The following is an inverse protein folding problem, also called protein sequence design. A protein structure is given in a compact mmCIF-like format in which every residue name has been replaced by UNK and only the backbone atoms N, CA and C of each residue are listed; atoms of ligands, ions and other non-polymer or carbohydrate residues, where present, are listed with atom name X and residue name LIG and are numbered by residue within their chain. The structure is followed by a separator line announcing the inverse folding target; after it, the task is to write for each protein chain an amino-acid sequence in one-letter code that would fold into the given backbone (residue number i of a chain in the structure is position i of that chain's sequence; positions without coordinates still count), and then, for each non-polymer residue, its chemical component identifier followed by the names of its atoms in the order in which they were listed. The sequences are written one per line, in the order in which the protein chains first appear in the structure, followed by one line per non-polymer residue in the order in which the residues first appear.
data_IF_936304358584
#
_entry.id   IF_936304358584
#
_cell.length_a   1.000
_cell.length_b   1.000
_cell.length_c   1.000
_cell.angle_alpha   90.00
_cell.angle_beta   90.00
_cell.angle_gamma   90.00
#
_symmetry.space_group_name_H-M   'P 1'
#
loop_
_entity.id
_entity.type
_entity.pdbx_description
1 polymer ?
#
# COMPACT_ATOMS: atom_id res chain seq x y z
N UNK A 1 -4.29 -18.62 -16.05
CA UNK A 1 -4.05 -18.54 -14.41
C UNK A 1 -5.18 -17.81 -13.93
N UNK A 2 -6.18 -17.67 -13.50
CA UNK A 2 -7.15 -16.65 -13.08
C UNK A 2 -6.45 -15.77 -11.74
N UNK A 3 -5.61 -15.16 -11.75
CA UNK A 3 -5.15 -14.02 -10.68
C UNK A 3 -6.59 -13.53 -9.59
N UNK A 4 -6.73 -14.31 -8.63
CA UNK A 4 -7.63 -13.55 -7.83
C UNK A 4 -6.49 -12.85 -6.82
N UNK A 5 -6.92 -11.52 -6.94
CA UNK A 5 -6.60 -10.64 -6.61
C UNK A 5 -7.02 -10.63 -5.12
N UNK A 6 -6.76 -10.97 -3.63
CA UNK A 6 -7.83 -11.11 -2.75
C UNK A 6 -6.72 -9.78 -1.95
N UNK A 7 -7.54 -8.97 -2.23
CA UNK A 7 -7.69 -7.59 -1.58
C UNK A 7 -8.00 -7.27 -0.02
N UNK A 8 -7.09 -6.91 0.65
CA UNK A 8 -8.22 -7.06 2.49
C UNK A 8 -8.51 -5.41 2.19
N UNK A 9 -9.28 -5.35 1.94
CA UNK A 9 -10.32 -3.63 2.08
C UNK A 9 -9.59 -3.00 3.24
N UNK A 10 -9.65 -3.44 4.18
CA UNK A 10 -8.97 -3.41 5.90
C UNK A 10 -7.81 -3.62 5.89
N UNK A 11 -6.72 -3.81 5.26
CA UNK A 11 -5.57 -3.75 5.69
C UNK A 11 -4.66 -2.78 5.65
N UNK A 12 -4.25 -2.38 6.32
CA UNK A 12 -3.07 -0.95 6.22
C UNK A 12 -2.04 -1.38 4.95
N UNK A 13 -1.76 -2.73 5.28
CA UNK A 13 -0.32 -3.19 4.50
C UNK A 13 -0.93 -3.03 2.81
N UNK A 14 -2.40 -3.35 2.90
CA UNK A 14 -3.11 -3.56 1.12
C UNK A 14 -3.15 -2.23 0.98
N UNK A 15 -3.29 -1.13 1.57
CA UNK A 15 -3.53 -0.35 1.57
C UNK A 15 -2.15 0.61 0.78
N UNK A 16 -1.49 0.65 1.39
CA UNK A 16 0.48 0.66 1.65
C UNK A 16 0.58 0.34 0.19
N UNK A 17 0.55 -1.11 -0.42
CA UNK A 17 1.21 -1.54 -1.58
C UNK A 17 0.41 -0.75 -2.51
N UNK A 18 -1.18 -0.64 -2.28
CA UNK A 18 -1.84 -0.06 -3.46
C UNK A 18 -1.43 1.10 -4.04
N UNK A 19 -1.68 1.75 -3.13
CA UNK A 19 -1.42 3.68 -2.79
C UNK A 19 0.39 3.47 -3.47
N UNK A 20 1.54 2.87 -3.03
CA UNK A 20 2.86 3.10 -3.54
C UNK A 20 2.65 2.54 -5.15
N UNK A 21 2.07 1.69 -5.46
CA UNK A 21 2.13 0.92 -6.76
C UNK A 21 1.22 1.75 -7.57
N UNK A 22 0.20 2.69 -7.35
CA UNK A 22 -0.15 4.10 -7.91
C UNK A 22 0.42 4.78 -8.08
N UNK A 23 1.61 5.16 -7.17
CA UNK A 23 2.18 6.54 -7.14
C UNK A 23 3.50 6.35 -8.00
N UNK A 24 3.93 4.49 -8.34
CA UNK A 24 4.78 4.44 -9.09
C UNK A 24 4.44 4.43 -10.50
N UNK A 25 3.46 4.23 -10.38
CA UNK A 25 2.72 3.67 -12.14
C UNK A 25 2.58 4.97 -12.17
N UNK A 26 2.19 6.13 -11.72
CA UNK A 26 1.78 7.70 -12.02
C UNK A 26 3.35 8.27 -12.38
N UNK A 27 4.23 8.67 -11.90
CA UNK A 27 5.56 8.63 -11.98
C UNK A 27 5.78 8.15 -13.13
N UNK A 28 5.95 6.73 -13.41
CA UNK A 28 6.88 6.38 -14.52
C UNK A 28 5.63 7.27 -15.87
N UNK A 29 4.75 6.78 -15.71
CA UNK A 29 3.78 7.93 -16.84
C UNK A 29 4.42 9.24 -17.30
N UNK A 30 4.66 9.59 -16.09
CA UNK A 30 5.02 11.56 -15.98
C UNK A 30 6.31 10.78 -16.58
N UNK A 31 7.09 10.70 -16.01
CA UNK A 31 8.37 10.50 -16.47
C UNK A 31 8.46 10.00 -18.34
N UNK A 32 7.40 9.06 -18.74
CA UNK A 32 6.92 8.76 -20.14
C UNK A 32 6.61 9.27 -20.82
N UNK A 33 6.26 10.90 -20.54
CA UNK A 33 5.63 12.06 -20.93
C UNK A 33 6.83 12.99 -21.11
N UNK A 34 8.00 12.79 -20.42
CA UNK A 34 9.19 13.51 -20.35
C UNK A 34 9.12 14.63 -19.37
N UNK A 35 8.07 14.60 -18.36
CA UNK A 35 7.80 15.34 -17.01
C UNK A 35 9.28 14.92 -15.92
N UNK A 36 9.90 15.56 -15.60
CA UNK A 36 11.24 15.69 -14.30
C UNK A 36 10.20 15.47 -13.19
N UNK A 37 10.07 14.09 -13.30
CA UNK A 37 10.20 13.84 -11.11
C UNK A 37 11.41 14.00 -10.28
N UNK A 38 11.49 15.01 -9.66
CA UNK A 38 12.89 15.10 -8.67
C UNK A 38 12.35 14.06 -7.76
N UNK A 39 13.51 13.83 -7.25
CA UNK A 39 13.80 12.37 -6.00
C UNK A 39 13.10 12.97 -4.26
N UNK A 40 13.04 13.94 -4.31
CA UNK A 40 12.57 14.62 -3.29
C UNK A 40 10.95 14.91 -3.53
N UNK A 41 10.17 15.17 -4.78
CA UNK A 41 8.58 14.77 -4.79
C UNK A 41 8.11 13.57 -4.60
N UNK A 42 9.19 12.84 -5.44
CA UNK A 42 9.10 11.41 -5.28
C UNK A 42 8.75 10.60 -3.51
N UNK A 43 9.91 11.30 -2.97
CA UNK A 43 10.23 11.02 -1.27
C UNK A 43 8.47 11.84 -0.79
N UNK A 44 8.79 12.72 -0.87
CA UNK A 44 7.32 13.51 -0.53
C UNK A 44 6.04 12.78 -0.47
N UNK A 45 5.93 11.99 -2.12
CA UNK A 45 4.45 11.24 -2.13
C UNK A 45 4.72 10.25 -1.37
N UNK A 46 5.40 9.51 -0.90
CA UNK A 46 6.08 8.13 -0.31
C UNK A 46 5.62 8.45 1.01
N UNK A 47 6.53 9.19 1.56
CA UNK A 47 6.10 9.61 3.15
C UNK A 47 5.15 10.17 3.21
N UNK A 48 3.89 10.70 2.40
CA UNK A 48 2.22 10.98 2.77
C UNK A 48 1.81 9.85 2.58
N UNK A 49 2.03 8.81 2.19
CA UNK A 49 1.34 7.60 1.90
C UNK A 49 1.86 7.13 3.31
N UNK A 50 2.86 6.52 3.57
CA UNK A 50 3.28 6.40 4.77
C UNK A 50 2.52 6.87 5.92
N UNK A 51 2.73 8.47 6.10
CA UNK A 51 2.35 8.78 6.89
C UNK A 51 0.24 8.75 7.08
N UNK A 52 -0.19 8.69 5.64
CA UNK A 52 -1.42 8.78 5.85
C UNK A 52 -1.76 7.39 6.43
N UNK A 53 -1.57 6.07 5.54
CA UNK A 53 -1.69 4.78 6.16
C UNK A 53 -1.50 4.43 7.62
N UNK A 54 -0.28 5.08 8.08
CA UNK A 54 -0.10 5.10 9.78
C UNK A 54 -1.50 6.03 10.47
N UNK A 55 -1.80 7.18 10.16
CA UNK A 55 -2.72 8.18 10.24
C UNK A 55 -4.14 7.12 10.46
N UNK A 56 -4.79 6.18 9.40
CA UNK A 56 -5.80 5.35 9.33
C UNK A 56 -5.51 4.58 9.96
N UNK A 57 -4.57 3.79 10.28
CA UNK A 57 -4.06 2.41 11.37
C UNK A 57 -4.37 2.71 12.84
N UNK A 58 -3.66 3.94 13.25
CA UNK A 58 -4.46 4.53 14.89
C UNK A 58 -5.29 4.83 15.10
N UNK A 59 -6.12 5.39 13.88
CA UNK A 59 -7.41 5.64 13.86
C UNK A 59 -8.49 4.51 13.83
N UNK A 60 -7.95 3.16 13.71
CA UNK A 60 -8.98 1.97 13.57
C UNK A 60 -9.71 1.57 12.46
N UNK A 61 -9.28 2.63 11.42
CA UNK A 61 -9.38 3.25 9.80
C UNK A 61 -9.46 1.92 9.09
N UNK A 62 -8.04 1.46 9.22
CA UNK A 62 -6.98 0.40 8.82
C UNK A 62 -6.97 -0.41 10.01
N UNK A 63 -6.97 -1.67 9.84
CA UNK A 63 -6.42 -3.03 10.71
C UNK A 63 -4.84 -2.63 10.23
N UNK A 64 -4.38 -2.64 11.16
CA UNK A 64 -2.63 -2.96 11.21
C UNK A 64 -2.86 -4.55 11.00
N UNK A 65 -1.71 -4.80 9.83
CA UNK A 65 -1.52 -6.27 9.91
C UNK A 65 -1.16 -6.94 10.80
N UNK A 66 -2.36 -7.46 11.40
CA UNK A 66 -2.27 -8.75 12.32
C UNK A 66 -1.86 -9.29 11.01
N UNK A 67 -0.70 -10.20 11.02
CA UNK A 67 -0.74 -11.67 10.21
C UNK A 67 -1.69 -12.76 11.21
N UNK A 68 -2.97 -12.72 10.63
CA UNK A 68 -3.75 -13.86 10.99
C UNK A 68 -2.34 -14.69 10.24
N UNK A 69 -1.55 -15.48 11.31
CA UNK A 69 -1.20 -16.82 10.97
C UNK A 69 -2.29 -17.74 11.00
N UNK A 70 -3.36 -17.46 9.94
CA UNK A 70 -4.15 -18.44 9.85
C UNK A 70 -3.54 -19.70 9.54
N UNK A 71 -2.80 -20.50 10.37
CA UNK A 71 -2.12 -21.69 10.15
C UNK A 71 -2.12 -22.44 11.34
N UNK A 72 -3.70 -23.17 11.27
CA UNK A 72 -3.72 -24.42 11.66
C UNK A 72 -3.63 -24.94 13.51
N UNK A 73 -5.27 -24.74 13.90
CA UNK A 73 -4.71 -24.95 15.52
C UNK A 73 -6.56 -25.91 15.73
N UNK A 74 -6.85 -26.67 14.87
CA UNK A 74 -7.99 -27.53 14.00
C UNK A 74 -7.38 -28.84 14.20
N UNK A 75 -6.01 -29.10 15.61
CA UNK A 75 -5.40 -30.69 15.84
C UNK A 75 -5.53 -30.70 17.86
N UNK A 76 -6.93 -31.41 17.77
CA UNK A 76 -6.93 -32.19 18.88
C UNK A 76 -8.32 -32.44 20.00
#
# INVERSE_FOLDING_TARGET
MKVRLNFNYKSATAWGTLLTAIATGGIGILTGLGVVVKQTDATTIYGSITAGVSLLTTLGILTASTDKQGGNNDQK
#
